data_IF_813145117110
#
_entry.id   IF_813145117110
#
_cell.length_a   1.000
_cell.length_b   1.000
_cell.length_c   1.000
_cell.angle_alpha   90.00
_cell.angle_beta   90.00
_cell.angle_gamma   90.00
#
_symmetry.space_group_name_H-M   'P 1'
#
loop_
_entity.id
_entity.type
_entity.pdbx_description
1 polymer ?
#
# COMPACT_ATOMS: atom_id res chain seq x y z
N UNK A 1 -60.14 40.48 -55.85
CA UNK A 1 -59.95 40.42 -54.51
C UNK A 1 -59.15 39.08 -54.56
N UNK A 2 -58.12 39.37 -53.85
CA UNK A 2 -56.94 38.17 -52.73
C UNK A 2 -56.67 37.17 -53.70
N UNK A 3 -55.91 36.27 -53.37
CA UNK A 3 -54.45 36.80 -52.23
C UNK A 3 -53.36 36.05 -52.65
N UNK A 4 -52.64 36.56 -52.48
CA UNK A 4 -51.27 36.24 -52.66
C UNK A 4 -50.70 35.82 -51.39
N UNK A 5 -50.24 34.39 -51.26
CA UNK A 5 -49.77 33.81 -50.04
C UNK A 5 -48.24 33.62 -50.25
N UNK A 6 -47.86 34.78 -49.60
CA UNK A 6 -46.24 34.85 -48.96
C UNK A 6 -45.88 33.65 -47.98
N UNK A 7 -44.85 32.81 -48.75
CA UNK A 7 -44.26 31.80 -47.78
C UNK A 7 -42.95 32.36 -46.85
N UNK A 8 -43.66 32.75 -45.66
CA UNK A 8 -42.60 32.87 -45.03
C UNK A 8 -41.36 31.94 -44.89
N UNK A 9 -39.98 32.14 -44.77
CA UNK A 9 -38.81 31.55 -45.21
C UNK A 9 -38.80 30.79 -43.10
N UNK A 10 -39.12 29.61 -42.98
CA UNK A 10 -38.86 29.21 -41.98
C UNK A 10 -38.15 29.17 -41.42
N UNK A 11 -38.01 29.50 -40.30
CA UNK A 11 -37.79 29.96 -38.86
C UNK A 11 -36.26 28.76 -38.63
N UNK A 12 -35.10 29.17 -38.73
CA UNK A 12 -33.87 27.80 -38.58
C UNK A 12 -34.48 27.68 -36.88
N UNK A 13 -34.30 26.51 -36.75
CA UNK A 13 -34.51 25.89 -35.00
C UNK A 13 -33.48 26.65 -33.86
N UNK A 14 -33.83 27.01 -32.79
CA UNK A 14 -33.18 28.15 -32.34
C UNK A 14 -32.00 27.00 -31.58
N UNK A 15 -30.40 27.66 -31.64
CA UNK A 15 -29.56 27.58 -31.86
C UNK A 15 -29.23 27.42 -30.70
N UNK A 16 -29.19 25.86 -30.11
CA UNK A 16 -28.88 25.59 -28.31
C UNK A 16 -27.94 27.13 -27.85
N UNK A 17 -28.74 28.37 -27.07
CA UNK A 17 -28.13 28.79 -26.30
C UNK A 17 -26.94 28.10 -24.89
N UNK A 18 -25.81 29.10 -24.89
CA UNK A 18 -24.83 28.90 -24.25
C UNK A 18 -25.37 28.02 -22.63
N UNK A 19 -24.70 26.79 -22.87
CA UNK A 19 -24.66 25.99 -21.73
C UNK A 19 -24.58 26.77 -20.31
N UNK A 20 -25.74 26.60 -19.18
CA UNK A 20 -25.88 27.67 -18.18
C UNK A 20 -24.86 27.31 -17.57
N UNK A 21 -24.60 28.87 -17.24
CA UNK A 21 -23.17 28.73 -15.72
C UNK A 21 -23.58 28.22 -15.00
N UNK A 22 -23.05 26.95 -14.37
CA UNK A 22 -22.92 26.32 -13.25
C UNK A 22 -22.70 27.21 -12.33
N UNK A 23 -23.21 27.39 -11.28
CA UNK A 23 -22.64 27.99 -9.85
C UNK A 23 -21.35 27.76 -9.93
N UNK A 24 -20.89 29.14 -9.41
CA UNK A 24 -19.46 29.00 -9.25
C UNK A 24 -18.95 27.92 -8.25
N UNK A 25 -18.12 26.93 -8.30
CA UNK A 25 -17.93 26.12 -7.50
C UNK A 25 -16.12 26.71 -7.21
N UNK A 26 -15.76 26.18 -5.87
CA UNK A 26 -14.26 26.85 -5.53
C UNK A 26 -13.57 26.21 -6.74
N UNK A 27 -12.22 27.17 -7.15
CA UNK A 27 -11.23 26.12 -7.82
C UNK A 27 -10.68 25.43 -7.75
N UNK A 28 -10.85 24.49 -6.52
CA UNK A 28 -10.14 23.46 -6.31
C UNK A 28 -11.07 22.44 -6.67
N UNK A 29 -12.31 22.52 -6.18
CA UNK A 29 -13.92 21.55 -7.09
C UNK A 29 -13.94 21.74 -8.57
N UNK A 30 -13.59 22.58 -8.94
CA UNK A 30 -13.57 22.74 -10.94
C UNK A 30 -12.06 21.66 -10.81
N UNK A 31 -11.22 21.75 -10.54
CA UNK A 31 -9.76 21.35 -11.05
C UNK A 31 -10.09 19.99 -10.45
N UNK A 32 -10.61 19.47 -9.34
CA UNK A 32 -10.97 18.12 -9.19
C UNK A 32 -12.18 17.34 -9.81
N UNK A 33 -12.88 18.66 -10.43
CA UNK A 33 -14.03 17.89 -11.09
C UNK A 33 -13.38 17.45 -12.77
N UNK A 34 -11.90 17.85 -12.85
CA UNK A 34 -11.75 17.71 -14.52
C UNK A 34 -10.85 16.12 -14.71
N UNK A 35 -10.57 15.32 -15.30
CA UNK A 35 -9.89 14.48 -15.56
C UNK A 35 -8.33 14.52 -15.05
N UNK A 36 -7.37 15.31 -15.49
CA UNK A 36 -6.27 16.12 -15.10
C UNK A 36 -6.11 15.68 -13.19
N UNK A 37 -7.39 16.45 -12.96
CA UNK A 37 -6.72 16.94 -11.19
C UNK A 37 -7.35 15.48 -10.49
N UNK A 38 -7.82 14.44 -11.15
CA UNK A 38 -8.03 13.48 -10.58
C UNK A 38 -7.17 12.45 -10.70
N UNK A 39 -5.85 12.90 -12.11
CA UNK A 39 -5.06 11.81 -12.16
C UNK A 39 -4.30 12.57 -11.21
N UNK A 40 -3.71 13.39 -10.85
CA UNK A 40 -2.83 14.47 -9.62
C UNK A 40 -3.05 13.63 -8.17
N UNK A 41 -4.24 13.84 -8.16
CA UNK A 41 -4.97 13.10 -6.99
C UNK A 41 -4.33 11.59 -6.62
N UNK A 42 -4.62 10.98 -7.75
CA UNK A 42 -4.42 9.33 -7.83
C UNK A 42 -3.30 9.35 -7.82
N UNK A 43 -2.04 10.17 -8.30
CA UNK A 43 -0.98 10.01 -8.26
C UNK A 43 -0.11 10.28 -7.08
N UNK A 44 -0.32 11.42 -6.66
CA UNK A 44 -0.14 11.90 -5.67
C UNK A 44 -0.25 10.89 -3.71
N UNK A 45 -1.49 10.85 -3.82
CA UNK A 45 -2.09 9.49 -2.82
C UNK A 45 -1.12 8.47 -3.23
N UNK A 46 -0.68 8.04 -4.36
CA UNK A 46 -0.38 7.07 -4.57
C UNK A 46 1.22 7.20 -3.99
N UNK A 47 2.08 8.24 -4.24
CA UNK A 47 3.23 8.18 -3.76
C UNK A 47 3.25 8.25 -1.99
N UNK A 48 2.15 9.17 -1.52
CA UNK A 48 1.97 8.53 -0.21
C UNK A 48 1.71 7.36 0.42
N UNK A 49 1.00 6.76 -0.32
CA UNK A 49 1.07 5.36 0.25
C UNK A 49 1.97 3.99 0.02
N UNK A 50 2.89 4.28 -1.32
CA UNK A 50 3.86 4.06 -1.41
C UNK A 50 5.17 4.34 -0.26
N UNK A 51 5.08 5.25 0.04
CA UNK A 51 5.92 5.42 0.72
C UNK A 51 6.03 5.02 2.46
N UNK A 52 4.78 4.90 2.84
CA UNK A 52 4.08 4.27 3.81
C UNK A 52 4.40 2.96 3.95
N UNK A 53 4.00 2.09 2.50
CA UNK A 53 4.37 0.67 2.45
C UNK A 53 5.96 0.17 2.48
N UNK A 54 6.48 1.27 1.71
CA UNK A 54 8.10 0.99 2.59
C UNK A 54 8.46 1.35 3.65
N UNK A 55 8.35 1.84 4.23
CA UNK A 55 8.55 2.33 5.54
C UNK A 55 7.81 1.26 6.42
N UNK A 56 6.37 1.10 6.35
CA UNK A 56 6.09 -0.32 6.71
C UNK A 56 6.78 -1.43 7.05
N UNK A 57 7.15 -1.57 5.70
CA UNK A 57 7.78 -2.98 5.74
C UNK A 57 9.24 -3.08 6.25
N UNK A 58 10.07 -2.43 6.27
CA UNK A 58 11.45 -1.73 6.99
C UNK A 58 11.02 -2.03 8.50
N UNK A 59 9.89 -1.05 8.85
CA UNK A 59 9.53 -1.18 10.29
C UNK A 59 8.99 -2.92 10.67
N UNK A 60 8.59 -3.78 9.45
CA UNK A 60 8.01 -4.77 10.34
C UNK A 60 9.28 -5.78 9.87
N UNK A 61 10.40 -5.75 9.35
CA UNK A 61 11.80 -6.35 9.15
C UNK A 61 12.74 -6.44 10.22
N UNK A 62 12.44 -5.55 11.16
CA UNK A 62 13.30 -5.70 12.67
C UNK A 62 12.26 -6.63 13.37
N UNK A 63 11.75 -7.43 12.65
CA UNK A 63 11.26 -9.18 13.51
C UNK A 63 12.51 -9.65 13.70
N UNK A 64 13.41 -9.83 12.32
CA UNK A 64 14.74 -10.77 11.88
C UNK A 64 15.68 -10.23 12.79
N UNK A 65 15.78 -9.10 13.53
CA UNK A 65 16.92 -8.52 14.43
C UNK A 65 17.10 -9.70 15.34
N UNK A 66 18.13 -9.44 15.99
CA UNK A 66 18.61 -10.34 17.56
C UNK A 66 17.92 -9.53 18.64
N UNK A 67 17.03 -10.35 19.51
CA UNK A 67 16.44 -10.02 20.75
C UNK A 67 14.95 -8.74 19.61
N UNK A 68 14.46 -9.14 18.69
CA UNK A 68 13.01 -8.95 18.09
C UNK A 68 11.93 -8.73 18.51
N UNK A 69 11.73 -9.51 19.44
CA UNK A 69 10.50 -9.06 20.79
C UNK A 69 10.76 -7.82 21.29
N UNK A 70 12.28 -7.43 21.53
CA UNK A 70 12.58 -5.97 22.35
C UNK A 70 12.11 -4.75 21.38
N UNK A 71 12.97 -5.28 20.08
CA UNK A 71 13.21 -4.19 19.32
C UNK A 71 11.57 -3.74 18.43
N UNK A 72 10.87 -4.83 18.00
CA UNK A 72 9.66 -4.30 17.73
C UNK A 72 8.46 -3.78 18.21
N UNK A 73 8.92 -4.34 19.97
CA UNK A 73 7.88 -3.44 20.52
C UNK A 73 8.31 -1.88 20.72
N UNK A 74 9.80 -1.99 21.53
CA UNK A 74 10.02 -0.79 21.15
C UNK A 74 10.23 0.50 20.35
N UNK A 75 10.53 -0.09 18.76
CA UNK A 75 9.46 0.55 18.09
C UNK A 75 8.64 1.49 17.59
N UNK A 76 7.58 0.19 18.10
CA UNK A 76 6.23 0.55 18.15
C UNK A 76 5.60 1.05 19.00
N UNK A 77 6.63 1.35 20.41
CA UNK A 77 5.88 2.16 21.24
C UNK A 77 6.91 3.69 20.91
N UNK A 78 8.16 3.91 20.22
CA UNK A 78 8.57 5.00 20.22
C UNK A 78 7.72 5.38 18.55
N UNK A 79 7.05 5.02 18.00
CA UNK A 79 6.27 5.69 16.95
C UNK A 79 5.22 6.51 18.02
N UNK A 80 5.10 6.45 19.10
CA UNK A 80 4.11 6.65 19.91
C UNK A 80 4.07 7.80 20.89
N UNK A 81 5.63 8.11 20.32
CA UNK A 81 6.33 9.45 21.75
C UNK A 81 6.99 10.60 20.58
N UNK A 82 7.19 9.79 19.25
CA UNK A 82 7.28 11.15 18.22
C UNK A 82 6.73 12.56 18.41
N UNK A 83 7.80 13.86 18.58
CA UNK A 83 7.48 14.85 18.86
C UNK A 83 6.96 15.23 20.46
N UNK A 84 7.18 14.19 21.23
CA UNK A 84 6.73 14.82 22.77
C UNK A 84 8.11 15.60 22.85
N UNK A 85 7.86 16.52 23.72
CA UNK A 85 6.97 17.30 24.50
C UNK A 85 5.71 18.35 23.56
N UNK A 86 5.79 18.52 22.06
CA UNK A 86 5.47 19.75 21.42
C UNK A 86 4.38 19.08 21.38
N UNK A 87 4.34 17.79 20.67
CA UNK A 87 2.82 16.86 20.36
C UNK A 87 2.50 16.00 21.87
N UNK A 88 0.93 15.77 22.03
CA UNK A 88 1.04 14.92 22.95
C UNK A 88 1.37 13.40 22.60
N UNK A 89 1.85 12.66 23.61
CA UNK A 89 1.86 10.94 23.19
C UNK A 89 2.15 10.43 21.33
N UNK A 90 0.39 10.15 21.52
CA UNK A 90 0.07 10.15 20.20
C UNK A 90 -0.58 10.90 19.11
N UNK A 91 0.03 11.80 19.33
CA UNK A 91 -0.32 12.64 18.35
C UNK A 91 0.08 12.99 17.02
N UNK A 92 1.75 13.06 16.89
CA UNK A 92 2.21 12.31 15.34
C UNK A 92 1.67 11.20 14.65
N UNK A 93 1.58 10.04 15.69
CA UNK A 93 1.06 8.81 14.96
C UNK A 93 0.02 9.06 14.31
N UNK A 94 -1.54 10.13 15.01
CA UNK A 94 -2.57 9.96 14.52
C UNK A 94 -2.24 10.79 13.32
N UNK A 95 -1.20 11.88 13.31
CA UNK A 95 -1.20 12.87 12.36
C UNK A 95 -1.09 12.08 10.96
N UNK A 96 -0.54 11.02 10.93
CA UNK A 96 0.46 10.27 9.89
C UNK A 96 -0.90 9.11 10.31
N UNK A 97 -1.52 8.43 10.62
CA UNK A 97 -2.89 7.68 10.25
C UNK A 97 -3.89 8.47 9.53
N UNK A 98 -4.33 9.63 9.85
CA UNK A 98 -4.95 10.36 9.24
C UNK A 98 -5.09 11.06 7.81
N UNK A 99 -3.34 11.43 8.01
CA UNK A 99 -3.05 11.10 6.42
C UNK A 99 -3.05 10.23 5.32
N UNK A 100 -2.63 8.86 6.08
CA UNK A 100 -2.32 7.66 5.48
C UNK A 100 -4.40 6.92 4.99
N UNK A 101 -5.23 7.33 5.97
CA UNK A 101 -6.55 7.10 5.82
C UNK A 101 -7.29 7.97 4.68
N UNK A 102 -7.18 9.39 4.82
CA UNK A 102 -7.42 10.20 3.74
C UNK A 102 -6.86 10.01 2.43
N UNK A 103 -5.37 9.87 2.48
CA UNK A 103 -5.18 9.35 0.96
C UNK A 103 -5.34 8.44 0.53
N UNK A 104 -5.72 7.16 1.10
CA UNK A 104 -6.22 5.50 0.89
C UNK A 104 -7.37 5.41 0.01
N UNK A 105 -8.84 6.88 1.03
CA UNK A 105 -9.82 7.15 0.41
C UNK A 105 -10.16 8.00 -0.73
N UNK A 106 -9.17 8.82 -1.22
CA UNK A 106 -9.06 9.75 -2.23
C UNK A 106 -8.51 8.60 -3.69
N UNK A 107 -7.53 7.97 -2.90
CA UNK A 107 -7.17 7.14 -3.66
C UNK A 107 -7.93 6.27 -4.74
N UNK A 108 -8.85 5.78 -3.55
CA UNK A 108 -9.90 4.83 -4.27
C UNK A 108 -11.10 5.78 -5.00
N UNK A 109 -11.48 6.90 -4.78
CA UNK A 109 -11.96 7.51 -5.01
C UNK A 109 -12.03 8.26 -6.30
N UNK A 110 -10.58 8.39 -6.51
CA UNK A 110 -9.77 8.95 -7.81
C UNK A 110 -9.76 7.45 -8.92
N UNK A 111 -9.70 6.65 -8.56
CA UNK A 111 -9.40 5.30 -9.08
C UNK A 111 -10.46 4.83 -9.62
N UNK A 112 -11.71 4.47 -8.94
CA UNK A 112 -13.22 4.97 -9.12
C UNK A 112 -13.50 5.73 -10.26
N UNK A 113 -13.51 7.01 -10.23
CA UNK A 113 -13.83 7.94 -10.97
C UNK A 113 -13.14 8.28 -12.03
N UNK A 114 -12.27 7.85 -12.22
CA UNK A 114 -11.13 7.86 -13.79
C UNK A 114 -11.92 6.29 -14.54
N UNK A 115 -11.82 5.52 -13.52
CA UNK A 115 -12.90 4.11 -14.01
C UNK A 115 -13.89 4.53 -15.29
N UNK A 116 -15.10 4.96 -14.29
CA UNK A 116 -16.38 5.32 -14.85
C UNK A 116 -15.99 6.35 -15.93
N UNK A 117 -15.56 7.29 -15.78
CA UNK A 117 -14.78 8.88 -16.90
C UNK A 117 -14.42 7.90 -18.20
N UNK A 118 -13.34 6.80 -18.18
CA UNK A 118 -12.95 5.81 -19.39
C UNK A 118 -13.95 4.78 -19.92
N UNK A 119 -15.09 4.73 -19.41
CA UNK A 119 -16.03 3.77 -19.32
C UNK A 119 -17.07 4.27 -19.84
N UNK A 120 -17.40 5.68 -19.43
CA UNK A 120 -18.70 6.72 -20.22
C UNK A 120 -17.80 7.15 -21.50
N UNK A 121 -16.70 7.42 -21.63
CA UNK A 121 -15.71 7.78 -22.56
C UNK A 121 -16.07 7.02 -23.93
N UNK A 122 -16.19 5.32 -23.69
CA UNK A 122 -16.15 4.47 -24.59
C UNK A 122 -17.73 3.82 -24.71
N UNK A 123 -18.38 4.43 -25.70
CA UNK A 123 -19.66 3.52 -25.70
C UNK A 123 -19.60 2.51 -27.02
N UNK A 124 -18.95 2.70 -27.63
CA UNK A 124 -18.14 1.16 -28.22
C UNK A 124 -16.66 0.78 -28.34
N UNK A 125 -16.95 -0.61 -28.12
CA UNK A 125 -15.55 -1.17 -27.93
C UNK A 125 -14.64 -0.80 -29.30
N UNK A 126 -13.28 -1.28 -29.09
CA UNK A 126 -12.44 -0.77 -29.79
C UNK A 126 -12.16 -2.27 -30.48
N UNK A 127 -12.27 -1.46 -31.95
CA UNK A 127 -11.99 -2.27 -32.80
C UNK A 127 -10.37 -2.62 -33.34
N UNK A 128 -9.85 -3.44 -33.03
CA UNK A 128 -8.35 -3.60 -33.17
C UNK A 128 -7.24 -4.63 -32.07
N UNK A 129 -6.94 -5.76 -32.75
CA UNK A 129 -6.62 -6.75 -32.03
C UNK A 129 -5.42 -7.52 -30.63
N UNK A 130 -4.04 -6.90 -32.02
CA UNK A 130 -2.86 -6.95 -30.77
C UNK A 130 -2.47 -6.18 -30.21
N UNK A 131 -2.54 -4.79 -29.42
CA UNK A 131 -2.25 -4.18 -28.53
C UNK A 131 -3.48 -3.74 -27.77
N UNK A 132 -4.88 -3.77 -28.12
CA UNK A 132 -5.85 -4.00 -27.02
C UNK A 132 -5.47 -5.08 -25.83
N UNK A 133 -5.21 -6.42 -26.12
CA UNK A 133 -5.06 -7.90 -25.09
C UNK A 133 -4.39 -6.95 -23.85
N UNK A 134 -3.00 -6.60 -24.49
CA UNK A 134 -2.15 -6.58 -23.18
C UNK A 134 -2.42 -5.11 -22.52
N UNK A 135 -3.04 -4.05 -23.16
CA UNK A 135 -4.01 -2.98 -22.23
C UNK A 135 -4.92 -3.38 -21.36
N UNK A 136 -6.13 -4.07 -22.24
CA UNK A 136 -7.24 -4.71 -21.53
C UNK A 136 -6.91 -5.61 -20.41
N UNK A 137 -5.46 -6.67 -20.12
CA UNK A 137 -5.10 -7.12 -19.21
C UNK A 137 -4.72 -6.53 -17.81
N UNK A 138 -3.96 -5.64 -17.75
CA UNK A 138 -2.98 -4.42 -17.36
C UNK A 138 -4.27 -3.49 -16.34
N UNK A 139 -5.39 -3.41 -17.34
CA UNK A 139 -6.26 -2.66 -16.81
C UNK A 139 -6.91 -3.50 -15.77
N UNK A 140 -7.77 -4.97 -16.13
CA UNK A 140 -8.03 -5.68 -15.39
C UNK A 140 -7.20 -6.51 -14.20
N UNK A 141 -6.01 -6.26 -14.39
CA UNK A 141 -4.98 -6.98 -13.25
C UNK A 141 -5.25 -5.50 -12.21
N UNK A 142 -4.97 -4.73 -12.34
CA UNK A 142 -4.65 -3.17 -11.71
C UNK A 142 -6.44 -3.38 -10.81
N UNK A 143 -7.62 -3.57 -11.78
CA UNK A 143 -8.63 -3.34 -10.84
C UNK A 143 -8.47 -4.45 -9.63
N UNK A 144 -8.81 -5.87 -10.25
CA UNK A 144 -8.71 -6.71 -8.93
C UNK A 144 -7.71 -6.41 -8.30
N UNK A 145 -6.52 -6.17 -8.30
CA UNK A 145 -5.12 -6.28 -7.88
C UNK A 145 -5.67 -5.48 -6.68
N UNK A 146 -6.17 -4.04 -6.94
CA UNK A 146 -6.93 -2.98 -6.08
C UNK A 146 -7.72 -3.30 -5.11
N UNK A 147 -8.98 -4.25 -5.84
CA UNK A 147 -9.52 -5.13 -4.64
C UNK A 147 -9.16 -5.38 -3.83
N UNK A 148 -8.47 -6.42 -4.21
CA UNK A 148 -7.47 -7.71 -3.62
C UNK A 148 -7.30 -6.91 -1.96
N UNK A 149 -5.80 -5.95 -2.87
CA UNK A 149 -5.08 -5.12 -1.69
C UNK A 149 -6.24 -4.48 -0.48
N UNK A 150 -7.94 -3.81 -1.08
CA UNK A 150 -8.65 -2.84 -0.39
C UNK A 150 -9.37 -4.21 0.91
N UNK A 151 -9.17 -5.35 0.46
CA UNK A 151 -9.55 -6.45 1.38
C UNK A 151 -8.54 -7.28 1.99
N UNK A 152 -7.53 -7.06 2.22
CA UNK A 152 -6.33 -7.34 2.76
C UNK A 152 -6.04 -6.16 3.90
N UNK A 153 -6.03 -5.34 3.45
CA UNK A 153 -6.04 -4.05 4.39
C UNK A 153 -6.77 -4.19 5.53
N UNK A 154 -8.62 -4.72 5.24
CA UNK A 154 -9.38 -4.05 6.16
C UNK A 154 -9.08 -5.99 6.87
N UNK A 155 -8.51 -6.46 6.19
CA UNK A 155 -8.22 -7.99 6.78
C UNK A 155 -7.09 -7.66 7.94
N UNK A 156 -5.85 -6.93 7.80
CA UNK A 156 -4.79 -6.66 8.06
C UNK A 156 -4.51 -5.66 9.52
N UNK A 157 -5.79 -4.92 9.17
CA UNK A 157 -6.20 -3.71 10.52
C UNK A 157 -6.90 -4.85 11.50
N UNK A 158 -8.21 -5.51 10.75
CA UNK A 158 -8.60 -6.61 12.32
C UNK A 158 -7.57 -7.56 13.18
N UNK A 159 -6.48 -7.84 11.97
CA UNK A 159 -5.96 -9.01 12.44
C UNK A 159 -4.33 -8.33 13.49
N UNK A 160 -4.22 -7.41 12.93
CA UNK A 160 -2.48 -6.78 13.70
C UNK A 160 -2.87 -5.21 14.35
N UNK A 161 -4.17 -4.85 14.21
CA UNK A 161 -4.34 -3.21 14.24
C UNK A 161 -5.49 -3.75 15.81
N UNK A 162 -6.62 -4.14 15.20
CA UNK A 162 -7.54 -4.09 16.14
C UNK A 162 -7.83 -5.46 16.81
N UNK A 163 -7.41 -6.42 16.53
CA UNK A 163 -7.35 -7.74 17.40
C UNK A 163 -8.78 -8.23 17.22
N UNK A 164 -9.08 -8.23 16.14
CA UNK A 164 -10.78 -9.08 16.18
C UNK A 164 -10.64 -10.36 15.15
N UNK A 165 -9.43 -10.32 14.78
CA UNK A 165 -9.38 -11.61 13.70
C UNK A 165 -7.59 -12.38 14.42
N UNK A 166 -7.46 -12.11 15.42
CA UNK A 166 -6.32 -12.43 15.94
C UNK A 166 -6.46 -13.00 17.70
N UNK A 167 -6.86 -14.17 17.36
CA UNK A 167 -7.37 -14.79 19.12
C UNK A 167 -6.38 -14.22 20.12
N UNK A 168 -4.82 -13.94 19.36
CA UNK A 168 -3.92 -13.94 21.10
C UNK A 168 -3.40 -12.39 20.72
N UNK A 169 -4.49 -11.49 20.28
CA UNK A 169 -4.03 -10.17 19.91
C UNK A 169 -3.50 -9.67 22.07
N UNK A 170 -2.68 -8.63 21.79
CA UNK A 170 -2.43 -8.31 22.88
C UNK A 170 -2.09 -6.58 22.57
N UNK A 171 -2.68 -5.59 23.30
CA UNK A 171 -2.36 -4.38 23.17
C UNK A 171 -1.48 -3.72 23.29
N UNK A 172 -0.38 -3.27 22.28
CA UNK A 172 0.63 -2.64 22.74
C UNK A 172 1.64 -3.77 22.53
N UNK A 173 1.37 -4.62 21.82
CA UNK A 173 3.00 -5.57 21.69
C UNK A 173 2.99 -5.93 20.33
N UNK A 174 3.29 -5.29 19.02
CA UNK A 174 3.37 -5.64 18.03
C UNK A 174 3.90 -6.71 17.70
N UNK A 175 4.84 -7.31 18.18
CA UNK A 175 5.48 -8.54 18.09
C UNK A 175 5.06 -9.84 18.23
N UNK A 176 4.27 -9.86 19.53
CA UNK A 176 3.43 -11.00 19.65
C UNK A 176 2.47 -11.32 18.80
N UNK A 177 1.80 -9.76 18.41
CA UNK A 177 0.27 -10.36 17.21
C UNK A 177 0.74 -10.87 16.04
N UNK A 178 2.16 -10.28 15.87
CA UNK A 178 2.61 -10.74 14.01
C UNK A 178 2.54 -12.05 14.37
N UNK A 179 3.89 -12.29 15.03
CA UNK A 179 4.16 -14.06 15.60
C UNK A 179 3.21 -15.29 15.45
N UNK A 180 2.00 -14.87 16.68
CA UNK A 180 0.63 -15.46 17.05
C UNK A 180 -0.28 -15.28 15.72
N UNK A 181 -0.06 -14.37 15.03
CA UNK A 181 -1.01 -14.12 13.47
C UNK A 181 -0.31 -15.01 12.59
N UNK A 182 0.88 -15.12 12.35
CA UNK A 182 0.99 -15.23 11.08
C UNK A 182 2.08 -17.11 11.23
N UNK A 183 1.65 -17.83 12.74
CA UNK A 183 1.86 -18.94 12.37
C UNK A 183 0.55 -19.66 12.46
N UNK A 184 -0.48 -18.75 12.18
CA UNK A 184 -1.60 -19.54 11.51
C UNK A 184 -1.74 -19.69 10.28
N UNK A 185 -0.98 -20.93 9.80
CA UNK A 185 -0.88 -21.28 8.49
C UNK A 185 -2.37 -20.68 7.22
N UNK A 186 -3.21 -20.46 7.62
CA UNK A 186 -4.33 -20.06 6.95
C UNK A 186 -4.30 -18.43 6.60
N UNK A 187 -4.08 -17.93 7.46
CA UNK A 187 -3.16 -16.26 7.74
C UNK A 187 -1.99 -16.29 7.08
N UNK A 188 -0.88 -16.96 7.16
CA UNK A 188 0.41 -16.80 6.70
C UNK A 188 -0.36 -16.54 5.00
N UNK A 189 -0.69 -17.55 4.84
CA UNK A 189 -0.68 -17.81 2.90
C UNK A 189 -2.28 -16.53 2.45
N UNK A 190 -2.28 -16.08 3.12
CA UNK A 190 -3.18 -14.94 2.99
C UNK A 190 -2.52 -13.72 2.93
N UNK A 191 -1.49 -13.46 3.75
CA UNK A 191 -0.54 -12.47 3.71
C UNK A 191 0.12 -12.90 2.50
N UNK A 192 0.87 -13.69 2.38
CA UNK A 192 1.45 -14.44 1.40
C UNK A 192 0.89 -13.46 0.00
N UNK A 193 -0.41 -13.81 -0.26
CA UNK A 193 -1.06 -14.12 -1.72
C UNK A 193 -1.02 -12.76 -1.95
N UNK A 194 -1.79 -11.88 -0.71
CA UNK A 194 -2.48 -10.34 -0.70
C UNK A 194 -0.88 -9.53 -0.97
N UNK A 195 0.22 -10.07 -0.35
CA UNK A 195 1.66 -9.36 -0.96
C UNK A 195 1.80 -9.61 -1.96
N UNK A 196 1.46 -10.36 -2.78
CA UNK A 196 1.91 -10.84 -4.58
C UNK A 196 1.17 -10.10 -4.74
N UNK A 197 0.04 -9.53 -4.46
CA UNK A 197 -1.43 -9.18 -5.47
C UNK A 197 -0.83 -7.55 -5.12
N UNK A 198 -0.42 -6.80 -4.04
CA UNK A 198 -0.36 -5.52 -3.98
C UNK A 198 1.36 -5.54 -4.53
N UNK A 199 2.15 -6.78 -4.79
CA UNK A 199 3.60 -5.94 -5.90
C UNK A 199 3.18 -6.00 -7.33
N UNK A 200 2.04 -6.87 -7.58
CA UNK A 200 1.13 -6.14 -8.89
C UNK A 200 0.43 -5.02 -8.98
N UNK A 201 -0.31 -4.41 -8.24
CA UNK A 201 -0.60 -3.10 -7.94
C UNK A 201 0.27 -2.28 -7.65
N UNK A 202 1.55 -2.56 -7.13
CA UNK A 202 2.49 -1.17 -7.18
C UNK A 202 3.28 -1.17 -8.23
N UNK A 203 3.81 -2.28 -8.90
CA UNK A 203 4.08 -2.43 -10.05
C UNK A 203 3.59 -1.65 -11.32
N UNK A 204 2.59 -1.92 -11.32
CA UNK A 204 1.58 -0.89 -12.53
C UNK A 204 1.10 0.58 -11.66
N UNK A 205 1.18 0.62 -10.58
CA UNK A 205 0.73 1.76 -10.27
C UNK A 205 1.97 2.93 -10.12
N UNK A 206 3.08 2.29 -9.96
CA UNK A 206 4.69 3.35 -10.16
C UNK A 206 4.69 3.52 -11.44
N UNK A 207 4.28 2.52 -12.74
CA UNK A 207 4.16 2.78 -14.09
C UNK A 207 3.54 3.58 -14.25
N UNK A 208 2.73 3.83 -14.22
CA UNK A 208 1.04 4.79 -14.47
C UNK A 208 1.75 6.58 -13.58
N UNK A 209 2.35 6.85 -12.51
CA UNK A 209 2.31 7.89 -11.47
C UNK A 209 3.48 8.61 -12.36
N UNK A 210 4.78 7.64 -13.08
CA UNK A 210 5.27 8.28 -14.05
C UNK A 210 4.42 8.85 -15.73
N UNK A 211 3.68 8.15 -16.41
CA UNK A 211 2.51 9.00 -16.82
C UNK A 211 1.96 10.06 -16.80
N UNK A 212 1.43 10.08 -15.44
CA UNK A 212 0.37 10.87 -14.40
C UNK A 212 1.45 12.35 -14.10
N UNK A 213 2.58 12.51 -13.84
CA UNK A 213 3.26 13.18 -13.65
C UNK A 213 4.14 13.68 -14.70
N UNK A 214 3.45 13.40 -16.26
CA UNK A 214 4.26 13.97 -17.36
C UNK A 214 5.97 13.71 -17.83
N UNK A 215 6.21 12.57 -16.86
CA UNK A 215 7.23 11.94 -17.03
C UNK A 215 7.67 11.27 -18.26
N UNK A 216 6.56 11.10 -19.17
CA UNK A 216 6.43 9.65 -20.07
C UNK A 216 7.46 10.10 -21.54
N UNK A 217 8.30 10.29 -21.72
CA UNK A 217 9.34 10.14 -22.47
C UNK A 217 9.97 8.92 -22.81
N UNK A 218 9.86 7.94 -24.31
CA UNK A 218 10.27 6.80 -24.77
C UNK A 218 11.72 6.75 -24.37
N UNK A 219 12.68 7.44 -23.84
CA UNK A 219 14.08 7.31 -23.85
C UNK A 219 14.41 6.99 -22.18
N UNK A 220 13.63 6.77 -21.29
CA UNK A 220 13.62 6.15 -20.07
C UNK A 220 12.22 5.00 -19.64
N UNK A 221 11.78 4.83 -20.70
CA UNK A 221 10.68 4.02 -20.29
C UNK A 221 11.41 2.90 -19.58
N UNK A 222 12.58 2.10 -20.39
CA UNK A 222 13.55 1.16 -19.75
C UNK A 222 13.63 1.21 -18.56
N UNK A 223 14.25 2.63 -17.45
CA UNK A 223 14.34 2.23 -16.28
C UNK A 223 13.19 3.06 -16.03
N UNK A 224 11.96 3.52 -16.29
CA UNK A 224 11.00 3.48 -15.13
C UNK A 224 10.36 2.00 -15.24
N UNK A 225 10.63 1.11 -15.98
CA UNK A 225 10.10 -0.52 -15.99
C UNK A 225 10.88 -0.64 -14.57
N UNK A 226 12.19 -0.90 -15.00
CA UNK A 226 13.02 -1.29 -13.89
C UNK A 226 12.85 -1.27 -12.92
N UNK A 227 12.71 0.55 -12.52
CA UNK A 227 13.04 1.10 -10.90
C UNK A 227 10.90 0.59 -10.57
N UNK A 228 10.03 0.40 -11.34
CA UNK A 228 8.88 -0.17 -11.34
C UNK A 228 8.78 -1.61 -10.19
N UNK A 229 10.02 -2.23 -11.43
CA UNK A 229 9.93 -3.56 -10.79
C UNK A 229 10.79 -3.68 -9.63
N UNK A 230 11.47 -3.29 -9.76
CA UNK A 230 12.98 -3.36 -8.56
C UNK A 230 11.99 -3.24 -7.32
N UNK A 231 11.60 -1.83 -7.51
CA UNK A 231 10.41 -1.19 -6.34
C UNK A 231 9.34 -2.51 -5.55
N UNK A 232 8.52 -2.82 -6.58
CA UNK A 232 7.79 -3.54 -6.42
C UNK A 232 8.30 -5.01 -5.65
N UNK A 233 9.54 -5.41 -6.38
CA UNK A 233 9.98 -6.87 -6.28
C UNK A 233 10.64 -6.53 -4.66
N UNK A 234 11.12 -5.44 -3.89
CA UNK A 234 11.89 -5.24 -2.71
C UNK A 234 10.79 -5.57 -1.45
N UNK A 235 9.47 -4.72 -1.68
CA UNK A 235 7.98 -4.79 -1.70
C UNK A 235 7.84 -5.80 -1.40
N UNK A 236 8.00 -6.89 -1.92
CA UNK A 236 7.37 -8.15 -1.91
C UNK A 236 7.63 -9.28 -1.41
N UNK A 237 9.61 -8.96 -1.72
CA UNK A 237 10.27 -10.02 -0.72
C UNK A 237 10.26 -9.80 0.63
N UNK A 238 10.60 -8.18 0.82
CA UNK A 238 10.98 -7.82 2.28
C UNK A 238 9.21 -8.60 2.89
N UNK A 239 8.00 -8.37 2.39
CA UNK A 239 6.65 -8.37 3.19
C UNK A 239 6.42 -10.42 3.25
N UNK A 240 7.27 -10.43 2.22
CA UNK A 240 6.72 -12.21 1.63
C UNK A 240 7.66 -12.93 2.70
N UNK A 241 8.61 -12.71 3.28
CA UNK A 241 9.85 -13.29 3.53
C UNK A 241 9.49 -13.54 5.31
N UNK A 242 8.28 -12.88 5.79
CA UNK A 242 8.13 -12.78 6.69
C UNK A 242 7.38 -13.72 7.41
N UNK A 243 6.25 -14.50 6.94
CA UNK A 243 4.92 -15.36 6.81
C UNK A 243 5.70 -16.76 6.39
N UNK A 244 6.58 -16.17 5.39
CA UNK A 244 7.13 -17.79 5.20
C UNK A 244 8.32 -18.21 6.14
N UNK A 245 9.03 -17.27 6.96
CA UNK A 245 9.99 -17.38 8.25
C UNK A 245 8.82 -17.98 9.14
N UNK A 246 7.74 -17.48 9.10
CA UNK A 246 6.89 -17.95 10.23
C UNK A 246 6.40 -19.48 9.79
N UNK A 247 6.00 -20.05 8.65
CA UNK A 247 5.71 -20.81 8.32
C UNK A 247 7.03 -22.16 8.63
N UNK A 248 8.23 -21.37 8.13
CA UNK A 248 9.25 -22.51 8.55
C UNK A 248 9.75 -22.81 9.97
N UNK A 249 9.26 -21.89 10.91
CA UNK A 249 9.25 -22.57 12.20
C UNK A 249 10.32 -21.24 13.22
N UNK A 250 10.91 -20.24 12.17
CA UNK A 250 11.92 -19.04 12.35
C UNK A 250 11.70 -18.78 13.51
N UNK A 251 10.54 -18.81 14.10
CA UNK A 251 9.45 -17.90 15.41
C UNK A 251 9.48 -18.90 16.21
N UNK A 252 9.95 -20.20 16.54
CA UNK A 252 9.05 -21.54 17.67
C UNK A 252 11.04 -21.52 18.60
N UNK A 253 12.09 -20.87 17.82
CA UNK A 253 13.20 -20.99 18.90
C UNK A 253 13.35 -19.93 19.40
N UNK A 254 13.46 -20.13 20.83
CA UNK A 254 13.78 -19.32 22.09
C UNK A 254 15.28 -18.32 22.07
N UNK A 255 16.13 -18.83 21.49
CA UNK A 255 17.57 -18.35 20.96
C UNK A 255 17.10 -17.06 20.30
N UNK A 256 15.80 -16.81 19.38
CA UNK A 256 15.69 -15.62 18.55
C UNK A 256 14.85 -14.47 19.38
N UNK A 257 14.57 -15.32 20.75
CA UNK A 257 13.88 -14.43 21.40
C UNK A 257 14.67 -13.33 22.43
N UNK A 258 15.68 -13.89 23.12
CA UNK A 258 16.27 -13.47 24.12
C UNK A 258 17.69 -12.97 24.01
N UNK A 259 18.26 -13.10 22.75
CA UNK A 259 19.85 -12.41 22.12
C UNK A 259 20.56 -13.31 23.10
N UNK A 260 20.22 -14.15 23.50
CA UNK A 260 20.98 -15.25 24.84
C UNK A 260 21.86 -16.37 23.43
N UNK A 261 22.67 -15.89 22.40
CA UNK A 261 23.42 -16.53 21.83
C UNK A 261 23.83 -18.05 23.24
N UNK A 262 23.95 -18.92 22.90
CA UNK A 262 23.81 -20.57 23.59
C UNK A 262 25.39 -19.97 24.33
N UNK A 263 25.55 -18.95 25.28
CA UNK A 263 26.48 -19.41 26.58
C UNK A 263 26.99 -20.95 26.82
N UNK A 264 27.69 -21.69 25.16
CA UNK A 264 27.80 -22.71 25.81
C UNK A 264 29.05 -23.43 24.99
N UNK A 265 30.05 -23.62 26.17
CA UNK A 265 31.37 -24.41 26.07
C UNK A 265 32.65 -23.81 25.40
N UNK A 266 33.42 -22.87 26.11
CA UNK A 266 34.19 -22.98 27.06
C UNK A 266 34.61 -22.87 28.20
N UNK A 267 34.41 -24.07 28.58
CA UNK A 267 35.21 -24.18 30.22
C UNK A 267 35.53 -25.51 29.85
N UNK A 268 37.65 -25.49 29.58
CA UNK A 268 38.19 -26.20 30.71
C UNK A 268 39.43 -25.49 31.18
N UNK A 269 39.08 -25.63 32.39
CA UNK A 269 40.35 -26.08 33.44
C UNK A 269 40.32 -25.54 34.90
N UNK A 270 40.22 -26.37 35.72
CA UNK A 270 39.87 -26.57 37.15
C UNK A 270 41.71 -26.96 36.86
N UNK A 271 42.30 -25.76 37.81
CA UNK A 271 43.67 -26.71 38.25
C UNK A 271 43.71 -27.07 39.50
N UNK A 272 44.36 -28.80 39.02
CA UNK A 272 44.47 -29.70 39.88
C UNK A 272 44.55 -29.30 41.32
N UNK A 273 43.98 -30.03 42.38
CA UNK A 273 43.97 -29.93 43.81
C UNK A 273 45.85 -30.75 44.40
N UNK A 274 46.50 -29.47 44.27
CA UNK A 274 48.09 -30.23 44.91
C UNK A 274 47.25 -30.35 46.62
N UNK A 275 46.81 -32.00 46.95
CA UNK A 275 47.29 -32.55 48.39
C UNK A 275 48.19 -33.91 48.17
N UNK A 276 49.04 -33.58 48.40
CA UNK A 276 50.37 -34.93 48.98
C UNK A 276 51.67 -34.18 49.00
N UNK A 277 51.95 -34.17 50.20
CA UNK A 277 53.46 -34.50 51.24
C UNK A 277 53.40 -34.01 52.24
N UNK A 278 53.00 -34.61 53.28
CA UNK A 278 53.51 -35.01 54.74
C UNK A 278 55.29 -35.76 55.16
N UNK A 279 56.11 -34.69 55.64
CA UNK A 279 56.97 -35.07 55.83
C UNK A 279 57.87 -34.07 56.68
#
# INVERSE_FOLDING_TARGET
MLSGTTREPGAAPPIPTVRERRRPSSWAVELYGSAVGKKAVMAVTGIVLLGFVLVHMIGNLKVFFPDAEKHLNAYGEYLRTIGEPILPRTGFLWIVRSALILSFLLHIHAAVSLTALNRKARPKGYEGGRSYSAASYAARTMRWSGVIVGLYLLFHLMDLTWGNANPDFIRGEPYNNLVASLQRWPVALVYIVANLALGVHIYHGAWSLFQSLGLNNPRFNLWRKRFAQGFAAIIVIGNVSIPVAALAGYFDDPEHITGEATATQTAPFAPASNQAAGS
#
